data_IF_908318922859
#
_entry.id   IF_908318922859
#
_cell.length_a   1.000
_cell.length_b   1.000
_cell.length_c   1.000
_cell.angle_alpha   90.00
_cell.angle_beta   90.00
_cell.angle_gamma   90.00
#
_symmetry.space_group_name_H-M   'P 1'
#
loop_
_entity.id
_entity.type
_entity.pdbx_description
1 polymer ?
#
# COMPACT_ATOMS: atom_id res chain seq x y z
N UNK A 1 -16.24 -10.84 -12.16
CA UNK A 1 -14.76 -10.70 -11.19
C UNK A 1 -16.12 -9.72 -10.33
N UNK A 2 -16.05 -10.38 -8.70
CA UNK A 2 -16.85 -9.66 -7.72
C UNK A 2 -16.01 -7.95 -7.91
N UNK A 3 -16.25 -6.96 -8.23
CA UNK A 3 -15.37 -5.96 -7.79
C UNK A 3 -15.30 -5.87 -6.39
N UNK A 4 -13.75 -6.39 -5.55
CA UNK A 4 -13.53 -6.07 -4.42
C UNK A 4 -13.33 -4.93 -3.78
N UNK A 5 -14.30 -4.83 -2.82
CA UNK A 5 -14.90 -3.55 -1.81
C UNK A 5 -13.61 -2.53 -1.19
N UNK A 6 -12.65 -1.71 -2.15
CA UNK A 6 -11.57 -1.16 -1.91
C UNK A 6 -11.76 -0.32 -0.65
N UNK A 7 -13.18 0.52 -0.63
CA UNK A 7 -13.78 0.99 0.55
C UNK A 7 -12.98 1.17 1.57
N UNK A 8 -12.24 -0.12 2.34
CA UNK A 8 -11.48 -0.05 3.83
C UNK A 8 -10.13 0.31 3.31
N UNK A 9 -9.53 1.06 1.70
CA UNK A 9 -8.21 0.83 1.83
C UNK A 9 -8.25 2.11 0.89
N UNK A 10 -9.24 3.08 0.65
CA UNK A 10 -9.32 4.30 -0.34
C UNK A 10 -8.36 5.21 -0.07
N UNK A 11 -8.08 5.42 1.43
CA UNK A 11 -7.43 6.57 2.27
C UNK A 11 -6.05 6.33 1.63
N UNK A 12 -5.19 5.45 1.80
CA UNK A 12 -3.98 4.86 1.29
C UNK A 12 -3.34 5.41 0.09
N UNK A 13 -4.79 5.64 -1.01
CA UNK A 13 -4.28 6.41 -2.43
C UNK A 13 -4.76 7.81 -2.62
N UNK A 14 -5.53 8.41 -1.65
CA UNK A 14 -6.22 9.41 -1.67
C UNK A 14 -6.15 10.44 -0.73
N UNK A 15 -7.07 10.61 0.13
CA UNK A 15 -6.85 11.78 0.88
C UNK A 15 -6.11 11.64 2.37
N UNK A 16 -4.93 10.09 2.84
CA UNK A 16 -4.21 10.01 3.29
C UNK A 16 -2.51 9.93 2.59
N UNK A 17 -2.90 9.64 1.41
CA UNK A 17 -1.41 9.13 0.98
C UNK A 17 -0.10 9.59 1.07
N UNK A 18 -0.19 11.15 1.73
CA UNK A 18 1.08 11.70 2.35
C UNK A 18 1.62 10.95 3.85
N UNK A 19 0.90 9.77 4.40
CA UNK A 19 1.01 9.54 5.22
C UNK A 19 0.93 8.05 4.68
N UNK A 20 1.11 7.43 3.67
CA UNK A 20 1.50 6.30 3.27
C UNK A 20 2.88 5.87 2.73
N UNK A 21 3.76 4.81 3.04
CA UNK A 21 4.52 4.56 1.85
C UNK A 21 4.57 3.20 1.18
N UNK A 22 5.44 2.76 0.23
CA UNK A 22 5.08 1.21 -0.13
C UNK A 22 6.45 0.80 -0.20
N UNK A 23 6.67 -0.07 1.03
CA UNK A 23 8.28 -0.62 0.62
C UNK A 23 8.23 -1.72 0.30
N UNK A 24 9.32 -1.87 -0.68
CA UNK A 24 10.20 -2.91 -2.08
C UNK A 24 10.18 -4.32 -0.55
N UNK A 25 9.74 -5.14 -0.76
CA UNK A 25 10.25 -6.57 -0.30
C UNK A 25 9.87 -7.43 -1.67
N UNK A 26 10.89 -7.73 -2.34
CA UNK A 26 11.53 -9.04 -3.23
C UNK A 26 10.88 -7.65 -4.76
N UNK A 27 10.31 -9.01 -5.20
CA UNK A 27 9.05 -8.20 -6.69
C UNK A 27 7.74 -7.66 -5.74
N UNK A 28 7.73 -7.53 -4.74
CA UNK A 28 6.33 -7.28 -4.03
C UNK A 28 6.51 -5.83 -3.60
N UNK A 29 5.68 -4.87 -3.31
CA UNK A 29 5.37 -3.90 -2.19
C UNK A 29 4.38 -4.05 -1.48
N UNK A 30 5.10 -3.83 0.38
CA UNK A 30 4.68 -3.49 1.50
C UNK A 30 3.70 -2.19 1.51
N UNK A 31 2.90 -1.60 2.17
CA UNK A 31 2.14 -0.44 2.35
C UNK A 31 2.42 -0.21 3.52
N UNK A 32 2.83 0.80 4.20
CA UNK A 32 3.44 1.29 5.09
C UNK A 32 2.59 2.42 5.74
N UNK A 33 2.55 2.73 6.94
CA UNK A 33 2.07 3.81 7.27
C UNK A 33 3.17 4.48 7.86
N UNK A 34 3.17 6.00 7.69
CA UNK A 34 4.15 6.32 8.58
C UNK A 34 3.78 7.10 9.86
N UNK A 35 4.57 7.39 10.65
CA UNK A 35 4.47 7.36 12.12
C UNK A 35 5.55 7.23 12.78
N UNK A 36 5.56 7.57 14.15
CA UNK A 36 6.53 7.39 15.27
C UNK A 36 6.85 5.69 15.51
N UNK A 37 5.98 5.13 15.09
CA UNK A 37 6.30 3.38 14.91
C UNK A 37 5.43 3.30 13.10
N UNK A 38 6.36 2.84 12.43
CA UNK A 38 5.87 2.70 11.19
C UNK A 38 5.47 1.06 11.37
N UNK A 39 4.01 1.21 10.41
CA UNK A 39 3.16 0.08 10.63
C UNK A 39 3.14 -1.04 8.95
N UNK A 40 3.44 -2.17 8.99
CA UNK A 40 3.49 -2.71 8.10
C UNK A 40 1.79 -3.26 7.57
N UNK A 41 1.15 -2.91 6.26
CA UNK A 41 -0.53 -3.32 6.52
C UNK A 41 -0.23 -4.99 5.82
N UNK A 42 -0.61 -5.39 6.34
CA UNK A 42 -0.54 -7.19 5.71
C UNK A 42 -2.01 -7.07 5.44
N UNK A 43 -2.35 -7.64 3.87
CA UNK A 43 -3.65 -7.99 3.49
C UNK A 43 -3.44 -9.76 2.89
N UNK A 44 -4.57 -10.39 3.48
CA UNK A 44 -4.47 -11.79 3.88
C UNK A 44 -4.90 -12.25 1.85
N UNK A 45 -4.97 -11.59 1.12
CA UNK A 45 -5.92 -11.81 0.08
C UNK A 45 -4.69 -11.22 -1.22
N UNK A 46 -4.13 -11.94 -1.71
CA UNK A 46 -2.88 -11.90 -2.78
C UNK A 46 -3.04 -11.35 -3.62
N UNK A 47 -4.04 -10.89 -4.54
CA UNK A 47 -4.96 -10.36 -5.52
C UNK A 47 -5.63 -8.78 -5.06
N UNK A 48 -5.91 -8.74 -3.48
CA UNK A 48 -6.38 -7.74 -3.28
C UNK A 48 -5.40 -6.86 -2.62
N UNK A 49 -3.87 -7.58 -2.36
CA UNK A 49 -2.95 -6.52 -2.53
C UNK A 49 -2.14 -6.23 -3.26
N UNK A 50 -2.23 -7.10 -4.36
CA UNK A 50 -1.86 -5.70 -5.84
C UNK A 50 -2.55 -5.05 -5.85
N UNK A 51 -4.04 -5.25 -6.08
CA UNK A 51 -5.08 -4.28 -6.48
C UNK A 51 -4.88 -2.89 -5.40
N UNK A 52 -4.24 -2.94 -4.35
CA UNK A 52 -4.55 -1.80 -3.28
C UNK A 52 -3.11 -1.39 -3.63
N UNK A 53 -2.14 -2.24 -4.03
CA UNK A 53 -0.27 -1.54 -4.32
C UNK A 53 -0.80 -0.64 -5.66
N UNK A 54 -1.27 -1.30 -6.89
CA UNK A 54 -1.48 -0.72 -7.96
C UNK A 54 -2.42 0.57 -7.58
N UNK A 55 -3.13 0.74 -7.03
CA UNK A 55 -3.87 2.12 -6.79
C UNK A 55 -2.99 3.37 -5.74
N UNK A 56 -1.96 2.63 -5.22
CA UNK A 56 -1.06 3.02 -4.64
C UNK A 56 0.27 3.91 -5.28
N UNK A 57 0.51 3.05 -6.29
CA UNK A 57 1.67 3.49 -7.22
C UNK A 57 0.93 4.54 -8.40
N UNK A 58 -0.17 3.94 -9.09
CA UNK A 58 -1.10 5.12 -9.79
C UNK A 58 -1.68 6.26 -9.14
N UNK A 59 -1.42 6.09 -7.27
CA UNK A 59 -1.67 7.70 -6.96
C UNK A 59 -0.13 8.56 -6.66
N UNK A 60 0.74 8.06 -6.91
CA UNK A 60 1.78 8.40 -6.77
C UNK A 60 2.34 8.37 -5.52
N UNK A 61 1.82 7.48 -4.53
CA UNK A 61 2.92 7.08 -3.18
C UNK A 61 3.92 7.11 -3.12
N UNK A 62 4.69 7.43 -2.53
CA UNK A 62 6.32 6.81 -2.04
C UNK A 62 6.42 5.27 -2.00
N UNK A 63 7.40 5.17 -2.70
CA UNK A 63 7.96 3.88 -3.14
C UNK A 63 9.52 3.82 -2.21
N UNK A 64 9.68 2.90 -1.29
CA UNK A 64 10.66 2.71 -0.33
C UNK A 64 11.70 1.75 -0.69
N UNK A 65 13.17 1.82 -0.93
CA UNK A 65 13.60 0.38 -1.15
C UNK A 65 13.99 0.01 0.41
N UNK A 66 13.94 -0.92 0.64
CA UNK A 66 14.20 -1.48 2.32
C UNK A 66 16.32 -1.29 1.86
N UNK A 67 16.32 -0.51 3.23
CA UNK A 67 18.28 -0.83 3.32
C UNK A 67 18.89 -1.67 2.92
N UNK A 68 19.38 -2.42 2.02
CA UNK A 68 20.02 -3.39 1.76
C UNK A 68 20.85 -4.24 2.73
#
# INVERSE_FOLDING_TARGET
>A
MSEWDLSAYEGMWTTERDDWELHRAGDSYLPVSKGDRPMAHLMCDDDLAELVVARMLAAGVTVVDEPG
#
